data_IF_727356514233
#
_entry.id   IF_727356514233
#
_cell.length_a   1.000
_cell.length_b   1.000
_cell.length_c   1.000
_cell.angle_alpha   90.00
_cell.angle_beta   90.00
_cell.angle_gamma   90.00
#
_symmetry.space_group_name_H-M   'P 1'
#
loop_
_entity.id
_entity.type
_entity.pdbx_description
1 polymer ?
#
# COMPACT_ATOMS: atom_id res chain seq x y z
N UNK A 1 8.44 -16.81 -14.79
CA UNK A 1 7.12 -15.90 -14.54
C UNK A 1 6.57 -15.86 -15.88
N UNK A 2 5.07 -16.37 -15.76
CA UNK A 2 4.64 -16.08 -17.03
C UNK A 2 3.23 -14.51 -17.05
N UNK A 3 3.53 -14.04 -18.48
CA UNK A 3 3.20 -12.99 -18.54
C UNK A 3 2.77 -12.63 -20.12
N UNK A 4 1.84 -11.43 -20.08
CA UNK A 4 1.54 -11.21 -21.52
C UNK A 4 1.79 -9.70 -21.91
N UNK A 5 2.07 -8.83 -23.40
CA UNK A 5 2.11 -7.70 -23.34
C UNK A 5 0.95 -7.12 -24.15
N UNK A 6 0.72 -6.30 -22.94
CA UNK A 6 -0.82 -5.81 -23.01
C UNK A 6 -0.95 -4.70 -24.09
N UNK A 7 0.37 -4.12 -23.96
CA UNK A 7 0.34 -2.95 -25.13
C UNK A 7 2.05 -2.33 -24.95
N UNK A 8 2.47 -2.24 -26.03
CA UNK A 8 4.05 -1.91 -26.49
C UNK A 8 4.08 -0.58 -27.24
N UNK A 9 4.68 0.46 -26.83
CA UNK A 9 5.18 1.45 -27.84
C UNK A 9 6.47 1.76 -27.80
N UNK A 10 6.94 2.73 -27.97
CA UNK A 10 8.45 3.46 -28.14
C UNK A 10 8.72 3.64 -26.35
N UNK A 11 10.00 2.80 -26.20
CA UNK A 11 10.85 2.60 -24.57
C UNK A 11 9.60 2.24 -23.53
N UNK A 12 8.14 2.17 -24.02
CA UNK A 12 7.71 1.46 -22.92
C UNK A 12 6.49 1.08 -23.29
N UNK A 13 5.84 -0.12 -22.70
CA UNK A 13 5.37 -1.42 -22.41
C UNK A 13 4.42 -1.29 -21.01
N UNK A 14 3.25 -1.92 -21.44
CA UNK A 14 2.58 -2.59 -20.26
C UNK A 14 2.26 -4.31 -20.47
N UNK A 15 2.92 -4.49 -19.14
CA UNK A 15 2.92 -6.44 -19.16
C UNK A 15 2.04 -6.85 -18.52
N UNK A 16 1.03 -7.61 -18.41
CA UNK A 16 -0.03 -8.39 -17.43
C UNK A 16 0.48 -9.71 -17.16
N UNK A 17 0.57 -9.94 -15.47
CA UNK A 17 1.18 -11.19 -15.17
C UNK A 17 0.35 -12.19 -15.32
N UNK A 18 0.59 -13.23 -15.30
CA UNK A 18 -1.03 -14.59 -15.31
C UNK A 18 -1.26 -14.83 -13.71
N UNK A 19 -1.78 -13.60 -12.89
CA UNK A 19 -2.10 -14.20 -11.63
C UNK A 19 -3.22 -12.83 -11.78
N UNK A 20 -4.65 -13.63 -11.08
CA UNK A 20 -5.45 -12.58 -10.82
C UNK A 20 -5.41 -10.80 -9.95
N UNK A 21 -4.15 -11.20 -9.58
CA UNK A 21 -3.83 -10.15 -8.40
C UNK A 21 -2.76 -10.63 -7.65
N UNK A 22 -1.45 -9.79 -7.44
CA UNK A 22 -0.33 -9.91 -6.98
C UNK A 22 -0.92 -9.71 -5.67
N UNK A 23 -0.18 -9.75 -4.28
CA UNK A 23 0.15 -9.23 -2.85
C UNK A 23 0.93 -8.08 -2.94
N UNK A 24 0.17 -7.43 -1.67
CA UNK A 24 1.86 -6.35 -1.98
C UNK A 24 3.26 -6.40 -1.78
N UNK A 25 3.70 -7.61 -0.75
CA UNK A 25 4.81 -8.16 -0.79
C UNK A 25 5.27 -8.58 -2.60
N UNK A 26 4.56 -8.92 -3.32
CA UNK A 26 5.24 -9.75 -4.44
C UNK A 26 4.93 -8.25 -5.28
N UNK A 27 4.39 -7.01 -5.11
CA UNK A 27 4.82 -6.21 -6.14
C UNK A 27 5.74 -5.29 -5.82
N UNK A 28 5.99 -5.14 -4.65
CA UNK A 28 7.42 -4.65 -4.01
C UNK A 28 8.40 -5.07 -4.43
N UNK A 29 8.85 -6.61 -4.23
CA UNK A 29 10.06 -7.70 -4.78
C UNK A 29 9.64 -7.44 -6.62
N UNK A 30 8.48 -7.07 -7.11
CA UNK A 30 8.77 -7.09 -8.70
C UNK A 30 9.13 -5.59 -9.33
N UNK A 31 8.49 -4.34 -7.85
CA UNK A 31 9.36 -2.56 -8.17
C UNK A 31 10.41 -3.27 -8.17
N UNK A 32 11.24 -3.85 -7.09
CA UNK A 32 12.58 -3.65 -6.79
C UNK A 32 13.54 -4.30 -7.57
N UNK A 33 12.72 -5.89 -8.00
CA UNK A 33 13.86 -5.98 -9.05
C UNK A 33 13.43 -5.02 -10.49
N UNK A 34 12.68 -4.43 -10.90
CA UNK A 34 12.89 -3.49 -12.29
C UNK A 34 13.34 -2.42 -11.90
N UNK A 35 13.34 -1.96 -10.84
CA UNK A 35 13.98 -0.52 -10.77
C UNK A 35 15.71 -1.05 -10.19
N UNK A 36 16.12 -1.61 -9.97
CA UNK A 36 17.78 -2.49 -10.11
C UNK A 36 17.85 -3.04 -11.33
N UNK A 37 16.92 -3.39 -12.60
CA UNK A 37 17.11 -3.88 -13.62
C UNK A 37 18.29 -2.44 -14.75
N UNK A 38 18.98 -3.11 -15.29
CA UNK A 38 19.86 -2.04 -16.26
C UNK A 38 18.79 -1.67 -17.13
N UNK A 39 19.02 -0.61 -18.07
CA UNK A 39 18.26 -0.84 -19.11
C UNK A 39 16.97 0.06 -18.61
N UNK A 40 16.06 -0.22 -17.39
CA UNK A 40 15.28 -0.07 -16.77
C UNK A 40 15.21 2.14 -15.94
N UNK A 41 14.06 2.54 -17.03
CA UNK A 41 14.31 4.07 -16.46
C UNK A 41 13.43 4.47 -15.55
N UNK A 42 11.96 3.53 -15.88
CA UNK A 42 11.26 4.00 -14.48
C UNK A 42 10.18 2.67 -14.63
N UNK A 43 9.87 1.90 -13.36
CA UNK A 43 8.60 0.70 -13.74
C UNK A 43 7.92 1.24 -12.27
N UNK A 44 6.45 1.20 -12.61
CA UNK A 44 5.38 1.12 -11.88
C UNK A 44 4.58 -0.22 -11.97
N UNK A 45 4.57 -1.13 -10.49
CA UNK A 45 3.35 -2.05 -10.26
C UNK A 45 2.17 -1.90 -9.77
N UNK A 46 0.73 -2.42 -10.28
CA UNK A 46 -0.56 -2.26 -9.98
C UNK A 46 -0.80 -3.57 -9.06
N UNK A 47 -0.77 -3.94 -8.04
CA UNK A 47 -1.06 -5.11 -7.64
C UNK A 47 -2.37 -5.65 -7.49
N UNK A 48 -3.24 -4.75 -7.89
CA UNK A 48 -4.50 -5.40 -8.10
C UNK A 48 -5.45 -5.86 -9.44
N UNK A 49 -4.40 -5.44 -10.64
CA UNK A 49 -4.75 -6.05 -11.53
C UNK A 49 -3.15 -6.66 -12.58
N UNK A 50 -2.76 -6.78 -11.19
CA UNK A 50 -1.11 -7.02 -11.99
C UNK A 50 -0.48 -7.12 -13.16
N UNK A 51 -0.54 -5.69 -13.64
CA UNK A 51 0.19 -5.44 -14.72
C UNK A 51 1.80 -4.65 -13.78
N UNK A 52 2.48 -4.51 -14.46
CA UNK A 52 3.69 -3.27 -14.93
C UNK A 52 3.64 -2.80 -15.82
N UNK A 53 3.84 -1.04 -15.70
CA UNK A 53 4.22 -0.05 -16.55
C UNK A 53 5.69 -0.46 -16.57
N UNK A 54 6.52 -0.36 -17.46
CA UNK A 54 8.16 -0.83 -17.96
C UNK A 54 8.60 0.41 -18.42
N UNK A 55 9.35 1.57 -18.31
CA UNK A 55 10.36 2.55 -19.56
C UNK A 55 11.56 2.44 -19.52
N UNK A 56 12.06 2.17 -20.69
CA UNK A 56 13.66 1.34 -21.05
C UNK A 56 14.06 1.85 -21.71
N UNK A 57 15.34 2.11 -21.67
CA UNK A 57 16.23 1.95 -22.73
C UNK A 57 16.60 1.23 -23.75
N UNK A 58 16.86 1.24 -24.98
CA UNK A 58 17.63 -0.61 -25.80
C UNK A 58 16.47 -0.79 -26.33
N UNK A 59 16.05 -2.14 -26.45
CA UNK A 59 15.50 -2.88 -27.35
C UNK A 59 14.66 -3.54 -26.22
N UNK A 60 13.40 -3.69 -26.52
CA UNK A 60 12.19 -4.46 -25.80
C UNK A 60 12.56 -6.11 -25.51
N UNK A 61 13.28 -6.63 -26.36
CA UNK A 61 13.40 -7.98 -26.57
C UNK A 61 14.83 -8.27 -25.11
N UNK A 62 14.62 -7.77 -24.69
CA UNK A 62 15.84 -7.39 -23.60
C UNK A 62 15.22 -7.35 -22.24
N UNK A 63 14.17 -6.91 -22.18
CA UNK A 63 13.53 -6.61 -21.01
C UNK A 63 12.40 -7.53 -21.20
N UNK A 64 12.38 -8.17 -22.12
CA UNK A 64 11.24 -9.52 -21.85
C UNK A 64 12.21 -10.44 -21.79
N UNK A 65 13.00 -10.69 -22.12
CA UNK A 65 14.28 -11.81 -21.87
C UNK A 65 14.02 -11.58 -20.11
N UNK A 66 14.42 -10.45 -19.48
CA UNK A 66 14.84 -10.35 -18.22
C UNK A 66 13.82 -10.93 -17.20
N UNK A 67 12.44 -10.41 -17.81
CA UNK A 67 10.88 -10.38 -17.09
C UNK A 67 10.97 -11.98 -17.28
N UNK A 68 10.79 -12.68 -18.35
CA UNK A 68 10.99 -14.45 -18.06
C UNK A 68 11.58 -15.31 -17.07
N UNK A 69 13.20 -14.80 -16.95
CA UNK A 69 13.85 -15.10 -15.60
C UNK A 69 13.43 -14.59 -14.31
N UNK A 70 12.79 -13.86 -14.50
CA UNK A 70 12.51 -13.29 -13.05
C UNK A 70 12.00 -14.67 -12.34
N UNK A 71 12.27 -14.70 -11.14
CA UNK A 71 11.11 -15.17 -9.75
C UNK A 71 11.35 -14.98 -8.70
N UNK A 72 10.14 -14.80 -7.77
CA UNK A 72 10.34 -14.46 -6.24
C UNK A 72 11.32 -14.77 -5.61
N UNK A 73 12.05 -15.94 -5.84
CA UNK A 73 12.54 -16.45 -4.72
C UNK A 73 14.06 -16.55 -4.66
N UNK A 74 14.31 -16.34 -6.24
CA UNK A 74 15.76 -15.47 -6.46
C UNK A 74 16.38 -14.07 -5.72
N UNK A 75 15.26 -13.46 -5.44
CA UNK A 75 15.59 -11.99 -4.87
C UNK A 75 15.63 -11.76 -3.54
N UNK A 76 16.52 -11.35 -3.28
CA UNK A 76 16.74 -11.14 -2.03
C UNK A 76 16.14 -9.22 -1.82
N UNK A 77 15.41 -8.94 -1.53
CA UNK A 77 14.98 -8.03 -1.06
C UNK A 77 14.99 -7.56 0.57
N UNK A 78 15.43 -6.05 0.92
CA UNK A 78 15.92 -5.58 2.41
C UNK A 78 14.30 -5.45 2.93
N UNK A 79 14.15 -5.82 4.15
CA UNK A 79 13.15 -6.44 4.75
C UNK A 79 12.18 -4.73 4.67
N UNK A 80 12.92 -3.88 4.95
CA UNK A 80 12.56 -2.35 5.14
C UNK A 80 11.37 -2.31 3.80
N UNK A 81 11.85 -2.84 2.73
CA UNK A 81 10.86 -2.42 1.30
C UNK A 81 10.11 -2.87 1.25
N UNK A 82 9.41 -4.44 2.29
CA UNK A 82 8.40 -5.15 2.06
C UNK A 82 7.58 -4.67 3.38
N UNK A 83 8.62 -4.86 4.43
CA UNK A 83 7.50 -4.95 5.19
C UNK A 83 7.00 -3.14 5.84
N UNK A 84 7.66 -2.43 4.98
CA UNK A 84 7.26 -0.94 5.43
C UNK A 84 6.60 -0.17 3.83
N UNK A 85 6.41 -0.71 3.41
CA UNK A 85 6.09 -0.39 1.91
C UNK A 85 5.19 0.71 2.02
N UNK A 86 5.05 1.59 1.29
CA UNK A 86 4.24 3.02 1.00
C UNK A 86 2.61 2.01 0.82
N UNK A 87 2.53 1.06 0.17
CA UNK A 87 1.45 0.09 -0.10
C UNK A 87 0.93 -0.42 1.16
N UNK A 88 1.58 -0.90 2.11
CA UNK A 88 1.13 -1.31 2.80
C UNK A 88 0.37 -0.54 3.87
N UNK A 89 1.39 0.45 4.46
CA UNK A 89 0.80 2.07 5.45
C UNK A 89 -0.32 1.97 4.81
N UNK A 90 -0.21 2.44 3.48
CA UNK A 90 -1.50 2.81 3.03
C UNK A 90 -2.87 1.99 3.00
N UNK A 91 -2.70 0.91 2.68
CA UNK A 91 -3.72 -0.44 3.12
C UNK A 91 -4.07 -0.27 4.52
N UNK A 92 -3.51 0.05 5.41
CA UNK A 92 -3.32 -0.41 6.83
C UNK A 92 -4.31 1.14 7.19
N UNK A 93 -3.75 2.10 7.15
CA UNK A 93 -4.72 2.94 7.14
C UNK A 93 -6.25 3.59 6.86
N UNK A 94 -5.76 3.15 5.35
CA UNK A 94 -7.70 2.61 4.90
C UNK A 94 -8.57 1.89 5.35
N UNK A 95 -7.78 0.85 6.01
CA UNK A 95 -8.74 -0.26 7.16
C UNK A 95 -8.72 0.46 8.14
N UNK A 96 -8.14 1.24 9.09
CA UNK A 96 -8.24 1.94 9.84
C UNK A 96 -9.05 2.87 9.84
N UNK A 97 -9.09 3.62 9.08
CA UNK A 97 -10.25 4.57 8.72
C UNK A 97 -11.39 4.26 8.34
N UNK A 98 -12.30 3.02 7.51
CA UNK A 98 -12.98 2.03 7.58
C UNK A 98 -13.91 1.92 8.60
N UNK A 99 -12.94 1.28 9.71
CA UNK A 99 -13.25 0.72 10.77
C UNK A 99 -13.73 1.58 11.75
N UNK A 100 -12.58 3.18 11.57
CA UNK A 100 -13.13 4.21 12.26
C UNK A 100 -15.09 4.81 11.91
N UNK A 101 -14.91 4.71 10.91
CA UNK A 101 -16.33 4.79 9.93
C UNK A 101 -17.34 4.80 10.65
N UNK A 102 -16.92 3.02 9.79
CA UNK A 102 -18.12 2.14 10.06
C UNK A 102 -18.96 2.07 12.01
N UNK A 103 -17.58 1.69 12.81
CA UNK A 103 -18.09 1.87 14.12
C UNK A 103 -18.87 3.40 14.49
N UNK A 104 -18.02 4.67 13.77
CA UNK A 104 -19.19 6.03 14.46
C UNK A 104 -20.36 5.34 13.75
N UNK A 105 -20.69 5.18 12.19
CA UNK A 105 -22.24 4.74 12.51
C UNK A 105 -22.75 3.91 13.10
N UNK A 106 -22.56 2.61 13.61
CA UNK A 106 -23.10 1.58 14.19
C UNK A 106 -23.72 2.49 15.82
N UNK A 107 -22.57 3.05 16.24
CA UNK A 107 -22.87 4.10 17.66
C UNK A 107 -24.19 5.08 17.03
N UNK A 108 -23.72 5.39 16.21
CA UNK A 108 -25.02 6.52 16.06
C UNK A 108 -26.55 5.74 15.59
N UNK A 109 -26.69 4.53 15.18
CA UNK A 109 -28.02 3.82 14.67
C UNK A 109 -28.05 3.06 16.21
N UNK A 110 -27.14 2.17 16.95
CA UNK A 110 -27.28 1.05 17.67
C UNK A 110 -27.30 1.82 19.32
N UNK A 111 -27.25 3.15 19.50
CA UNK A 111 -26.89 3.43 20.55
C UNK A 111 -27.69 4.68 21.33
N UNK A 112 -28.52 4.43 21.86
CA UNK A 112 -29.68 5.60 22.56
C UNK A 112 -28.86 6.76 22.66
N UNK A 113 -29.65 7.99 22.37
CA UNK A 113 -28.74 9.45 22.64
C UNK A 113 -28.53 9.48 23.98
N UNK A 114 -29.14 9.05 25.23
CA UNK A 114 -28.72 9.34 26.80
C UNK A 114 -27.21 8.29 26.70
N UNK A 115 -27.21 7.27 26.33
CA UNK A 115 -25.43 6.72 26.52
C UNK A 115 -24.86 7.06 25.81
N UNK A 116 -25.35 8.00 24.76
CA UNK A 116 -23.83 8.32 23.56
C UNK A 116 -23.63 10.14 24.99
N UNK A 117 -24.51 10.58 25.06
CA UNK A 117 -24.14 11.65 25.48
C UNK A 117 -23.65 11.59 27.05
N UNK A 118 -23.65 9.86 27.84
CA UNK A 118 -22.65 9.67 28.90
C UNK A 118 -21.32 9.31 28.11
N UNK A 119 -21.58 8.80 27.08
CA UNK A 119 -19.96 7.83 26.75
C UNK A 119 -19.09 9.47 26.35
N UNK A 120 -19.76 10.47 25.57
CA UNK A 120 -19.02 12.10 24.98
C UNK A 120 -18.30 12.36 26.30
N UNK A 121 -19.28 12.72 27.36
CA UNK A 121 -19.20 12.88 28.89
C UNK A 121 -17.77 12.12 29.32
N UNK A 122 -17.74 10.95 29.49
CA UNK A 122 -16.73 10.09 30.08
C UNK A 122 -15.47 10.62 29.46
N UNK A 123 -15.29 10.41 28.17
CA UNK A 123 -13.77 10.77 27.14
C UNK A 123 -13.74 12.06 27.53
N UNK A 124 -14.73 12.92 27.50
CA UNK A 124 -14.00 14.82 27.90
C UNK A 124 -13.44 14.99 29.40
N UNK A 125 -13.55 13.95 30.22
CA UNK A 125 -12.80 13.70 31.82
C UNK A 125 -11.58 13.88 31.33
N UNK A 126 -10.92 13.07 30.90
CA UNK A 126 -10.12 12.62 30.90
C UNK A 126 -8.95 13.44 29.83
N UNK A 127 -9.84 14.66 29.37
CA UNK A 127 -9.11 15.97 28.71
C UNK A 127 -9.37 17.22 30.02
N UNK A 128 -10.06 17.15 30.07
CA UNK A 128 -10.71 18.26 31.22
C UNK A 128 -9.19 17.59 32.61
N UNK A 129 -9.22 16.79 33.27
CA UNK A 129 -8.27 16.63 33.83
C UNK A 129 -6.80 16.80 33.42
N UNK A 130 -6.66 16.60 32.25
CA UNK A 130 -5.40 16.52 31.64
C UNK A 130 -4.84 18.12 31.79
N UNK A 131 -6.14 19.24 31.38
CA UNK A 131 -6.27 20.85 31.21
C UNK A 131 -5.95 21.00 32.81
N UNK A 132 -6.50 20.86 33.80
CA UNK A 132 -6.46 21.45 35.15
C UNK A 132 -5.41 20.88 35.73
N UNK A 133 -4.69 19.58 35.24
CA UNK A 133 -3.24 19.46 35.70
C UNK A 133 -2.01 20.06 35.55
N UNK A 134 -2.16 20.59 33.57
CA UNK A 134 -0.99 21.17 33.20
C UNK A 134 -1.74 22.84 33.94
N UNK A 135 -2.45 23.53 34.06
CA UNK A 135 -2.98 24.68 35.00
C UNK A 135 -2.21 25.13 36.09
N UNK A 136 -1.86 23.58 36.71
CA UNK A 136 -2.13 23.67 38.73
C UNK A 136 0.27 23.47 38.03
N UNK A 137 0.50 23.10 37.17
CA UNK A 137 1.91 22.79 36.77
C UNK A 137 2.55 24.31 36.20
N UNK A 138 2.14 25.09 36.08
CA UNK A 138 2.42 26.29 35.84
C UNK A 138 2.00 27.56 36.91
N UNK A 139 1.57 27.15 38.07
CA UNK A 139 1.92 28.52 39.05
C UNK A 139 2.90 27.63 40.03
#
# INVERSE_FOLDING_TARGET
>A
MKFIIRHESDKRMRVHFAVSRMTYKEADILLYFLNNTKNITFAKVYERTADAVIEYKGKSTDIINTLRRFHYEDIEVPAVITDNSSRQVNAEYQEKLVTKFALHYATRFFIPLPVRALMVISKSFKYIGSGIRTLLRHK
#
